data_IF_901903186622
#
_entry.id   IF_901903186622
#
_cell.length_a   1.000
_cell.length_b   1.000
_cell.length_c   1.000
_cell.angle_alpha   90.00
_cell.angle_beta   90.00
_cell.angle_gamma   90.00
#
_symmetry.space_group_name_H-M   'P 1'
#
loop_
_entity.id
_entity.type
_entity.pdbx_description
1 polymer ?
#
# COMPACT_ATOMS: atom_id res chain seq x y z
N UNK A 1 -8.23 -4.69 11.55
CA UNK A 1 -8.69 -5.97 10.92
C UNK A 1 -9.85 -5.66 9.86
N UNK A 2 -9.53 -5.55 8.50
CA UNK A 2 -10.87 -5.81 7.50
C UNK A 2 -10.17 -6.38 6.46
N UNK A 3 -11.07 -7.34 5.86
CA UNK A 3 -10.61 -8.56 5.13
C UNK A 3 -11.60 -8.09 3.84
N UNK A 4 -11.33 -7.83 2.80
CA UNK A 4 -12.38 -8.10 1.80
C UNK A 4 -11.55 -8.81 0.81
N UNK A 5 -11.85 -9.73 -0.10
CA UNK A 5 -11.01 -10.83 -1.13
C UNK A 5 -11.82 -10.51 -2.02
N UNK A 6 -11.64 -9.90 -3.17
CA UNK A 6 -12.22 -10.55 -4.58
C UNK A 6 -11.10 -11.54 -5.50
N UNK A 7 -11.76 -12.69 -5.01
CA UNK A 7 -11.21 -14.15 -5.79
C UNK A 7 -11.61 -13.85 -6.88
N UNK A 8 -10.35 -14.35 -7.89
CA UNK A 8 -10.07 -15.01 -9.38
C UNK A 8 -11.82 -15.86 -9.71
N UNK A 9 -12.27 -15.81 -10.84
CA UNK A 9 -13.09 -17.00 -11.80
C UNK A 9 -12.28 -17.34 -13.18
N UNK A 10 -11.59 -18.42 -12.48
CA UNK A 10 -11.22 -19.35 -13.81
C UNK A 10 -12.49 -20.44 -14.31
N UNK A 11 -12.66 -20.61 -15.37
CA UNK A 11 -12.75 -21.64 -16.31
C UNK A 11 -14.16 -22.65 -15.65
N UNK A 12 -14.70 -22.73 -16.90
CA UNK A 12 -15.54 -24.74 -16.72
C UNK A 12 -16.74 -24.57 -17.89
N UNK A 13 -16.24 -25.60 -19.09
CA UNK A 13 -17.08 -26.03 -20.10
C UNK A 13 -17.75 -27.06 -19.40
N UNK A 14 -18.93 -27.08 -20.13
CA UNK A 14 -20.18 -28.26 -19.45
C UNK A 14 -19.76 -29.53 -20.91
N UNK A 15 -19.92 -30.89 -20.01
CA UNK A 15 -19.98 -31.97 -21.38
C UNK A 15 -21.48 -32.12 -21.97
N UNK A 16 -20.90 -32.97 -22.79
CA UNK A 16 -21.98 -33.72 -23.93
C UNK A 16 -23.39 -34.71 -23.13
N UNK A 17 -24.43 -34.23 -23.70
CA UNK A 17 -25.11 -35.90 -23.89
C UNK A 17 -25.97 -36.16 -24.85
N UNK A 18 -25.43 -37.57 -25.58
CA UNK A 18 -25.77 -38.29 -26.16
C UNK A 18 -27.49 -38.85 -26.53
N UNK A 19 -28.37 -39.23 -27.39
CA UNK A 19 -29.49 -40.09 -27.55
C UNK A 19 -29.76 -39.77 -29.71
N UNK A 20 -29.85 -40.89 -30.08
CA UNK A 20 -29.35 -41.32 -31.37
C UNK A 20 -31.00 -41.13 -32.02
N UNK A 21 -30.72 -41.21 -33.41
CA UNK A 21 -32.04 -41.82 -34.20
C UNK A 21 -31.57 -41.31 -36.12
N UNK A 22 -31.58 -42.28 -36.33
CA UNK A 22 -32.69 -42.58 -37.95
C UNK A 22 -31.47 -42.15 -39.00
N UNK A 23 -31.03 -42.88 -40.18
CA UNK A 23 -31.05 -43.29 -41.40
C UNK A 23 -30.93 -42.44 -42.46
N UNK A 24 -29.79 -42.48 -43.03
CA UNK A 24 -29.88 -42.84 -44.92
C UNK A 24 -28.41 -42.82 -45.45
N UNK A 25 -28.14 -43.82 -46.05
CA UNK A 25 -27.07 -43.90 -47.33
C UNK A 25 -28.08 -44.95 -48.35
N UNK A 26 -27.50 -44.83 -49.76
CA UNK A 26 -26.27 -44.86 -49.85
C UNK A 26 -25.97 -44.09 -50.85
N UNK A 27 -24.88 -43.80 -51.20
CA UNK A 27 -23.77 -43.00 -52.44
C UNK A 27 -22.19 -43.73 -52.79
N UNK A 28 -22.00 -44.79 -52.81
CA UNK A 28 -21.07 -45.71 -53.28
C UNK A 28 -20.10 -44.90 -54.49
N UNK A 29 -18.67 -44.04 -53.85
CA UNK A 29 -17.56 -44.53 -54.66
C UNK A 29 -16.37 -44.62 -53.59
N UNK A 30 -15.32 -45.24 -54.24
CA UNK A 30 -14.85 -46.43 -53.92
C UNK A 30 -13.66 -45.99 -52.93
N UNK A 31 -13.97 -46.86 -51.46
CA UNK A 31 -12.66 -46.51 -50.28
C UNK A 31 -11.46 -47.35 -51.35
N UNK A 32 -10.82 -46.31 -51.26
CA UNK A 32 -9.12 -46.41 -51.32
C UNK A 32 -8.49 -46.62 -49.72
N UNK A 33 -8.73 -48.06 -49.56
CA UNK A 33 -7.88 -48.68 -48.16
C UNK A 33 -6.90 -47.51 -48.19
N UNK A 34 -6.59 -46.35 -47.28
CA UNK A 34 -5.35 -46.30 -46.92
C UNK A 34 -5.16 -46.57 -45.54
N UNK A 35 -4.04 -47.58 -45.88
CA UNK A 35 -3.67 -48.61 -44.72
C UNK A 35 -3.50 -47.37 -43.16
N UNK A 36 -3.20 -48.57 -42.53
CA UNK A 36 -2.48 -47.65 -41.03
C UNK A 36 -1.33 -47.36 -41.02
N UNK A 37 -1.07 -46.05 -40.82
CA UNK A 37 0.29 -45.49 -41.54
C UNK A 37 1.45 -46.32 -40.39
N UNK A 38 1.91 -47.40 -41.10
CA UNK A 38 3.14 -48.07 -40.77
C UNK A 38 4.57 -47.01 -41.08
N UNK A 39 4.83 -46.19 -40.08
CA UNK A 39 5.82 -45.13 -40.70
C UNK A 39 6.87 -45.74 -41.65
N UNK A 40 8.10 -45.29 -42.61
CA UNK A 40 8.76 -45.60 -43.12
C UNK A 40 9.61 -46.95 -42.89
N UNK A 41 9.42 -48.26 -43.65
CA UNK A 41 10.04 -49.39 -43.19
C UNK A 41 11.51 -49.19 -42.77
N UNK A 42 11.79 -48.76 -43.39
CA UNK A 42 13.31 -48.66 -44.07
C UNK A 42 13.77 -47.23 -44.30
N UNK A 43 15.12 -46.93 -44.17
CA UNK A 43 15.57 -45.46 -44.79
C UNK A 43 15.70 -45.37 -45.80
N UNK A 44 15.65 -46.19 -46.79
CA UNK A 44 15.34 -46.01 -48.61
C UNK A 44 13.74 -45.19 -48.74
N UNK A 45 12.96 -45.68 -47.96
CA UNK A 45 11.79 -45.48 -48.37
C UNK A 45 11.73 -44.13 -47.41
N UNK A 46 11.94 -43.88 -46.65
CA UNK A 46 12.02 -42.58 -45.59
C UNK A 46 12.96 -41.21 -46.74
N UNK A 47 14.06 -41.74 -46.90
CA UNK A 47 14.99 -41.12 -48.06
C UNK A 47 13.87 -40.07 -49.26
N UNK A 48 13.49 -41.33 -49.94
CA UNK A 48 12.51 -41.00 -51.12
C UNK A 48 11.07 -40.01 -50.74
N UNK A 49 10.52 -40.65 -49.83
CA UNK A 49 9.69 -39.38 -49.16
C UNK A 49 9.64 -37.98 -49.11
N UNK A 50 10.94 -37.71 -48.70
CA UNK A 50 11.65 -36.58 -48.84
C UNK A 50 12.39 -35.99 -49.70
N UNK A 51 12.48 -36.87 -51.13
CA UNK A 51 13.26 -36.60 -52.43
C UNK A 51 14.57 -36.40 -52.08
N UNK A 52 15.15 -37.26 -51.36
CA UNK A 52 16.66 -37.27 -50.80
C UNK A 52 17.26 -38.62 -51.12
N UNK A 53 16.31 -39.50 -52.06
CA UNK A 53 17.28 -41.07 -52.33
C UNK A 53 18.33 -41.28 -53.20
N UNK A 54 18.80 -39.93 -53.29
CA UNK A 54 20.15 -39.89 -53.99
C UNK A 54 21.57 -40.22 -52.84
N UNK A 55 21.17 -39.69 -51.91
CA UNK A 55 21.92 -40.03 -50.57
C UNK A 55 21.97 -41.15 -49.36
N UNK A 56 21.16 -42.32 -50.15
CA UNK A 56 20.95 -43.38 -49.29
C UNK A 56 22.42 -43.92 -49.42
N UNK A 57 23.09 -44.18 -50.48
CA UNK A 57 24.75 -45.06 -50.10
C UNK A 57 25.81 -44.10 -49.51
N UNK A 58 25.55 -42.78 -48.58
CA UNK A 58 26.23 -42.46 -48.17
C UNK A 58 25.98 -42.70 -46.97
N UNK A 59 24.59 -43.07 -46.78
CA UNK A 59 24.76 -43.43 -45.71
C UNK A 59 24.84 -44.83 -45.42
N UNK A 60 24.63 -45.94 -46.32
CA UNK A 60 25.24 -47.15 -46.47
C UNK A 60 26.66 -47.25 -46.55
N UNK A 61 27.55 -46.52 -46.95
CA UNK A 61 28.94 -46.70 -47.05
C UNK A 61 29.14 -46.27 -45.34
N UNK A 62 28.57 -45.53 -44.21
CA UNK A 62 28.52 -45.22 -42.96
C UNK A 62 28.12 -46.58 -42.07
N UNK A 63 27.43 -47.28 -42.99
CA UNK A 63 26.86 -48.42 -41.88
C UNK A 63 25.78 -47.79 -41.39
N UNK A 64 25.09 -46.36 -41.25
CA UNK A 64 24.20 -45.91 -40.93
C UNK A 64 22.56 -46.41 -41.33
N UNK A 65 21.56 -47.36 -40.81
CA UNK A 65 20.43 -47.62 -40.75
C UNK A 65 19.36 -46.68 -40.42
N UNK A 66 18.37 -46.95 -40.47
CA UNK A 66 17.29 -45.99 -40.38
C UNK A 66 16.99 -45.42 -38.89
N UNK A 67 17.09 -46.55 -38.05
CA UNK A 67 17.13 -46.03 -36.07
C UNK A 67 18.37 -45.29 -36.25
N UNK A 68 19.32 -45.09 -36.79
CA UNK A 68 20.42 -44.43 -36.55
C UNK A 68 20.49 -43.22 -36.73
N UNK A 69 19.94 -43.17 -38.62
CA UNK A 69 19.46 -41.98 -39.04
C UNK A 69 18.62 -41.10 -38.16
N UNK A 70 17.85 -41.79 -37.59
CA UNK A 70 16.53 -40.91 -36.71
C UNK A 70 17.48 -40.41 -35.30
N UNK A 71 18.57 -40.49 -35.01
CA UNK A 71 19.38 -40.01 -33.79
C UNK A 71 20.20 -38.74 -34.20
N UNK A 72 20.25 -38.63 -35.84
CA UNK A 72 21.71 -37.62 -35.77
C UNK A 72 20.60 -36.46 -36.06
N UNK A 73 22.03 -35.38 -35.41
CA UNK A 73 21.90 -33.94 -35.62
C UNK A 73 21.92 -33.41 -36.85
N UNK A 74 21.99 -32.35 -37.06
CA UNK A 74 22.44 -31.05 -38.05
C UNK A 74 23.89 -31.65 -38.40
N UNK A 75 24.91 -31.40 -37.42
CA UNK A 75 25.76 -31.43 -37.55
C UNK A 75 26.47 -33.09 -37.57
N UNK A 76 25.72 -33.99 -37.57
CA UNK A 76 26.38 -35.39 -37.56
C UNK A 76 26.39 -35.81 -39.13
N UNK A 77 25.00 -35.01 -39.58
CA UNK A 77 24.37 -34.98 -41.63
C UNK A 77 25.56 -34.22 -42.30
N UNK A 78 26.36 -33.13 -41.71
CA UNK A 78 27.65 -32.43 -41.92
C UNK A 78 28.71 -33.47 -41.85
N UNK A 79 28.95 -34.69 -41.29
CA UNK A 79 30.37 -35.19 -41.08
C UNK A 79 29.99 -36.49 -41.67
N UNK A 80 28.73 -37.25 -41.57
CA UNK A 80 28.71 -37.96 -43.40
C UNK A 80 28.81 -37.50 -44.49
N UNK A 81 28.96 -36.04 -44.64
CA UNK A 81 28.87 -35.95 -46.43
C UNK A 81 27.58 -35.31 -46.45
N UNK A 82 26.77 -34.71 -45.92
CA UNK A 82 25.48 -33.93 -46.50
C UNK A 82 25.76 -32.42 -45.85
N UNK A 83 26.50 -32.19 -47.23
CA UNK A 83 27.12 -31.03 -46.84
C UNK A 83 26.12 -29.38 -47.11
N UNK A 84 25.37 -29.77 -48.55
CA UNK A 84 24.19 -29.17 -49.44
C UNK A 84 23.18 -28.63 -48.23
N UNK A 85 22.72 -27.47 -48.23
CA UNK A 85 21.94 -26.85 -47.10
C UNK A 85 20.61 -27.76 -47.38
N UNK A 86 19.78 -27.41 -48.69
CA UNK A 86 18.35 -27.96 -48.87
C UNK A 86 18.05 -29.60 -48.39
N UNK A 87 19.29 -30.59 -48.99
CA UNK A 87 19.00 -32.10 -48.58
C UNK A 87 19.26 -32.01 -46.77
N UNK A 88 19.76 -31.12 -46.19
CA UNK A 88 20.25 -31.21 -44.81
C UNK A 88 19.07 -30.89 -44.28
N UNK A 89 18.40 -29.68 -44.63
CA UNK A 89 17.07 -29.35 -44.07
C UNK A 89 15.99 -30.19 -43.98
N UNK A 90 15.98 -31.15 -45.25
CA UNK A 90 15.17 -31.61 -45.41
C UNK A 90 15.34 -32.85 -44.48
N UNK A 91 16.38 -33.71 -44.18
CA UNK A 91 16.38 -34.17 -43.17
C UNK A 91 16.60 -34.49 -41.74
N UNK A 92 16.83 -33.48 -41.65
CA UNK A 92 16.89 -32.99 -40.13
C UNK A 92 15.14 -32.41 -39.83
N UNK A 93 14.69 -31.66 -40.57
CA UNK A 93 13.00 -31.59 -40.59
C UNK A 93 12.51 -32.97 -40.57
N UNK A 94 12.57 -34.23 -41.19
CA UNK A 94 11.97 -35.81 -41.41
C UNK A 94 12.31 -36.11 -40.17
N UNK A 95 13.61 -36.22 -39.26
CA UNK A 95 13.81 -36.71 -38.18
C UNK A 95 12.82 -36.45 -37.09
N UNK A 96 12.71 -34.39 -36.87
CA UNK A 96 11.70 -33.79 -35.93
C UNK A 96 10.84 -33.95 -35.42
N UNK A 97 9.92 -34.46 -37.13
CA UNK A 97 8.93 -34.98 -37.44
C UNK A 97 8.26 -36.26 -36.64
N UNK A 98 9.46 -37.57 -36.94
CA UNK A 98 9.43 -38.40 -36.40
C UNK A 98 9.32 -38.76 -35.40
N UNK A 99 9.79 -37.91 -34.19
CA UNK A 99 9.92 -37.78 -32.97
C UNK A 99 8.73 -37.10 -32.43
N UNK A 100 7.74 -35.90 -33.38
CA UNK A 100 6.85 -35.59 -32.69
C UNK A 100 5.39 -36.39 -33.56
N UNK A 101 6.03 -37.51 -34.11
CA UNK A 101 4.90 -38.18 -34.57
C UNK A 101 3.52 -37.36 -35.56
N UNK A 102 4.42 -36.18 -36.00
CA UNK A 102 3.87 -34.80 -36.81
C UNK A 102 3.89 -35.98 -38.21
N UNK A 103 2.44 -36.17 -39.40
CA UNK A 103 2.44 -35.67 -40.34
C UNK A 103 3.40 -35.14 -41.23
N UNK A 104 3.69 -34.98 -42.57
CA UNK A 104 4.45 -34.20 -43.25
C UNK A 104 3.55 -33.33 -43.87
N UNK A 105 3.66 -31.65 -43.85
CA UNK A 105 3.28 -30.80 -44.70
C UNK A 105 3.03 -31.34 -46.02
N UNK A 106 2.16 -32.01 -45.92
CA UNK A 106 2.25 -31.74 -47.50
C UNK A 106 1.82 -31.02 -48.93
N UNK A 107 0.90 -29.91 -48.20
CA UNK A 107 0.68 -29.27 -48.83
C UNK A 107 1.23 -27.63 -48.76
N UNK A 108 1.32 -26.72 -49.70
CA UNK A 108 2.01 -25.43 -49.40
C UNK A 108 0.76 -24.37 -48.90
N UNK A 109 -0.56 -24.97 -49.04
CA UNK A 109 -2.07 -24.38 -47.91
C UNK A 109 -1.47 -24.84 -46.18
N UNK A 110 -0.82 -25.60 -46.28
CA UNK A 110 -0.65 -25.85 -44.78
C UNK A 110 0.85 -25.21 -43.76
N UNK A 111 1.34 -25.00 -44.65
CA UNK A 111 2.50 -24.11 -44.11
C UNK A 111 2.23 -22.50 -44.29
N UNK A 112 1.12 -22.10 -45.46
CA UNK A 112 0.84 -20.90 -44.85
C UNK A 112 -0.24 -20.66 -43.50
N UNK A 113 -0.79 -21.49 -43.41
CA UNK A 113 -1.79 -21.48 -42.06
C UNK A 113 -0.76 -21.41 -40.68
N UNK A 114 0.38 -22.16 -41.49
CA UNK A 114 1.29 -22.45 -39.96
C UNK A 114 2.01 -20.88 -39.59
N UNK A 115 2.55 -20.48 -40.72
CA UNK A 115 2.72 -19.25 -40.45
C UNK A 115 1.71 -17.89 -40.24
N UNK A 116 1.30 -17.79 -40.65
CA UNK A 116 -0.02 -16.88 -40.19
C UNK A 116 -0.30 -17.27 -38.70
N UNK A 117 -0.54 -18.54 -37.97
CA UNK A 117 -0.61 -18.59 -36.55
C UNK A 117 0.56 -18.49 -35.54
N UNK A 118 1.83 -18.71 -36.32
CA UNK A 118 3.22 -18.00 -35.53
C UNK A 118 2.95 -16.37 -35.43
N UNK A 119 2.70 -15.89 -36.84
CA UNK A 119 2.21 -14.33 -36.47
C UNK A 119 1.42 -13.73 -35.87
N UNK A 120 0.79 -14.63 -35.75
CA UNK A 120 -0.87 -13.99 -34.23
C UNK A 120 -0.14 -14.33 -33.25
N UNK A 121 0.44 -15.88 -32.71
CA UNK A 121 0.96 -15.57 -31.22
C UNK A 121 2.48 -14.86 -31.21
N UNK A 122 3.07 -14.41 -32.10
CA UNK A 122 3.94 -13.31 -31.78
C UNK A 122 3.11 -12.01 -31.41
N UNK A 123 1.99 -11.65 -32.15
CA UNK A 123 1.60 -9.94 -31.91
C UNK A 123 0.88 -10.35 -30.26
N UNK A 124 0.25 -11.56 -29.97
CA UNK A 124 -0.27 -11.63 -28.73
C UNK A 124 0.60 -11.51 -27.90
N UNK A 125 1.62 -12.18 -27.76
CA UNK A 125 3.09 -12.36 -26.93
C UNK A 125 3.90 -10.92 -26.94
N UNK A 126 3.81 -9.90 -27.78
CA UNK A 126 3.92 -8.35 -27.95
C UNK A 126 3.15 -7.63 -27.08
N UNK A 127 1.70 -7.55 -27.34
CA UNK A 127 0.52 -7.16 -26.57
C UNK A 127 0.59 -7.44 -25.12
N UNK A 128 0.93 -9.38 -25.00
CA UNK A 128 1.04 -9.41 -23.44
C UNK A 128 2.24 -8.58 -22.98
N UNK A 129 3.14 -8.28 -23.32
CA UNK A 129 3.99 -7.79 -22.35
C UNK A 129 4.10 -7.01 -22.33
N UNK A 130 3.64 -5.78 -23.22
CA UNK A 130 3.18 -4.42 -23.06
C UNK A 130 2.06 -4.09 -22.03
N UNK A 131 0.96 -5.09 -22.36
CA UNK A 131 0.41 -4.93 -20.49
C UNK A 131 0.62 -5.03 -19.18
N UNK A 132 1.21 -6.15 -19.67
CA UNK A 132 2.82 -6.42 -18.56
C UNK A 132 3.53 -5.18 -17.95
N UNK A 133 3.89 -4.55 -18.93
CA UNK A 133 5.12 -3.34 -18.69
C UNK A 133 3.92 -2.49 -17.79
N UNK A 134 3.23 -1.89 -18.99
CA UNK A 134 1.99 -0.87 -17.82
C UNK A 134 1.26 -1.34 -16.49
N UNK A 135 1.02 -2.82 -16.51
CA UNK A 135 0.90 -2.80 -15.25
C UNK A 135 1.46 -2.51 -13.94
N UNK A 136 2.96 -3.05 -14.27
CA UNK A 136 4.21 -2.98 -13.23
C UNK A 136 4.61 -1.11 -13.28
N UNK A 137 4.57 -0.65 -14.33
CA UNK A 137 4.65 0.93 -14.17
C UNK A 137 3.14 1.53 -13.26
N UNK A 138 2.34 1.29 -13.61
CA UNK A 138 1.32 1.50 -12.68
C UNK A 138 1.17 1.17 -11.16
N UNK A 139 1.54 0.27 -11.27
CA UNK A 139 1.79 -0.34 -9.79
C UNK A 139 2.97 0.20 -9.65
N UNK A 140 4.29 0.50 -9.52
CA UNK A 140 5.37 1.63 -9.23
C UNK A 140 4.92 2.60 -8.90
N UNK A 141 4.14 3.53 -9.59
CA UNK A 141 3.44 4.97 -9.23
C UNK A 141 2.54 4.97 -7.77
N UNK A 142 1.34 3.66 -7.97
CA UNK A 142 0.38 3.89 -6.83
C UNK A 142 1.43 3.19 -5.37
N UNK A 143 2.76 2.70 -5.71
CA UNK A 143 3.71 2.29 -4.28
C UNK A 143 4.14 3.94 -3.91
N UNK A 144 4.53 4.65 -5.02
CA UNK A 144 5.14 5.75 -4.32
C UNK A 144 4.00 6.47 -3.74
N UNK A 145 2.43 6.99 -4.39
CA UNK A 145 1.65 7.30 -3.92
C UNK A 145 1.21 7.15 -1.96
N UNK A 146 1.70 5.73 -1.95
CA UNK A 146 1.36 5.55 -0.88
C UNK A 146 2.32 5.61 0.13
N UNK A 147 3.46 5.44 -0.34
CA UNK A 147 4.70 6.21 0.29
C UNK A 147 4.63 7.64 0.67
N UNK A 148 4.36 8.56 -0.46
CA UNK A 148 4.35 9.95 -0.15
C UNK A 148 2.68 10.46 0.58
N UNK A 149 1.61 9.95 0.59
CA UNK A 149 0.69 9.78 1.43
C UNK A 149 1.07 9.24 2.90
N UNK A 150 1.51 7.96 3.33
CA UNK A 150 2.23 8.07 4.51
C UNK A 150 3.08 9.29 5.34
N UNK A 151 3.31 9.79 4.20
CA UNK A 151 4.62 10.92 4.99
C UNK A 151 3.95 11.87 4.83
N UNK A 152 2.64 12.45 4.20
CA UNK A 152 1.87 13.35 4.43
C UNK A 152 0.97 13.39 5.97
N UNK A 153 0.59 12.23 6.00
CA UNK A 153 -0.38 11.86 7.29
C UNK A 153 0.15 11.51 8.24
N UNK A 154 1.76 11.49 8.18
CA UNK A 154 2.48 11.39 9.40
C UNK A 154 2.77 12.71 10.07
N UNK A 155 3.12 13.85 9.06
CA UNK A 155 3.30 14.71 9.14
C UNK A 155 2.28 15.72 9.70
N UNK A 156 0.74 15.46 9.16
CA UNK A 156 -0.43 16.00 9.67
C UNK A 156 -0.81 15.59 10.97
N UNK A 157 -0.55 14.19 11.52
CA UNK A 157 -0.75 13.46 12.61
C UNK A 157 0.15 14.51 13.95
N UNK A 158 1.47 14.28 13.53
CA UNK A 158 2.18 15.43 14.16
C UNK A 158 2.11 16.66 14.83
N UNK A 159 1.36 17.41 13.59
CA UNK A 159 1.18 18.81 13.57
C UNK A 159 -0.36 19.05 14.33
N UNK A 160 -1.06 18.01 14.49
CA UNK A 160 -2.48 18.17 15.04
C UNK A 160 -2.35 17.82 16.28
N UNK A 161 -1.39 16.59 16.87
CA UNK A 161 -0.73 16.20 17.88
C UNK A 161 -0.23 17.97 18.29
N UNK A 162 0.90 18.39 18.49
CA UNK A 162 1.44 19.45 18.68
C UNK A 162 0.55 20.82 18.77
N UNK A 163 -0.32 20.57 18.36
CA UNK A 163 -1.29 22.25 18.24
C UNK A 163 -2.59 21.49 19.75
N UNK A 164 -2.57 20.00 19.44
CA UNK A 164 -3.98 19.37 20.88
C UNK A 164 -3.06 20.16 22.27
N UNK A 165 -1.39 19.53 22.40
CA UNK A 165 -0.52 19.48 23.35
C UNK A 165 -0.77 21.36 23.61
N UNK A 166 -0.42 22.35 22.69
CA UNK A 166 -0.08 23.58 22.93
C UNK A 166 -2.20 24.25 23.52
N UNK A 167 -2.67 23.66 22.72
CA UNK A 167 -3.99 24.19 23.51
C UNK A 167 -4.26 23.43 25.10
N UNK A 168 -4.11 22.08 25.03
CA UNK A 168 -4.12 21.90 26.30
C UNK A 168 -3.37 22.78 27.01
N UNK A 169 -1.87 23.05 27.25
CA UNK A 169 -1.18 23.73 28.22
C UNK A 169 -1.62 25.22 27.75
N UNK A 170 -2.46 26.20 26.71
CA UNK A 170 -3.03 27.35 26.84
C UNK A 170 -3.89 26.95 27.76
N UNK A 171 -5.06 25.85 28.16
CA UNK A 171 -6.35 26.05 29.07
C UNK A 171 -5.43 25.70 30.39
N UNK A 172 -4.70 24.83 30.74
CA UNK A 172 -4.01 24.96 31.71
C UNK A 172 -3.58 26.60 32.48
N UNK A 173 -2.80 27.12 31.90
CA UNK A 173 -2.24 28.33 32.27
C UNK A 173 -3.60 29.57 32.40
N UNK A 174 -4.67 29.52 31.43
CA UNK A 174 -5.95 30.38 31.75
C UNK A 174 -6.63 29.44 32.75
N UNK A 175 -6.70 28.63 33.52
CA UNK A 175 -6.91 28.51 34.65
C UNK A 175 -6.62 28.75 35.90
N UNK A 176 -5.47 28.67 35.82
CA UNK A 176 -3.96 29.15 36.55
C UNK A 176 -4.18 31.14 36.57
N UNK A 177 -4.35 31.37 35.41
CA UNK A 177 -4.48 32.98 35.45
C UNK A 177 -5.94 33.42 35.82
N UNK A 178 -6.78 32.68 35.98
CA UNK A 178 -8.25 32.83 36.99
C UNK A 178 -8.04 32.88 38.26
N UNK A 179 -7.72 31.26 38.68
CA UNK A 179 -7.48 31.33 40.29
C UNK A 179 -6.50 32.60 40.71
N UNK A 180 -5.19 33.05 40.05
CA UNK A 180 -4.67 34.57 40.26
C UNK A 180 -5.49 36.00 40.46
N UNK A 181 -6.24 35.55 39.47
CA UNK A 181 -7.67 36.96 39.83
C UNK A 181 -8.17 36.71 40.48
N UNK A 182 -8.77 35.44 41.16
CA UNK A 182 -9.22 35.50 42.08
C UNK A 182 -8.92 35.40 43.14
N UNK A 183 -7.71 34.93 43.84
CA UNK A 183 -6.12 35.16 44.86
C UNK A 183 -6.17 36.94 44.74
N UNK A 184 -6.21 37.53 44.32
CA UNK A 184 -6.11 38.88 43.81
C UNK A 184 -7.46 39.94 44.53
N UNK A 185 -8.78 39.27 43.52
CA UNK A 185 -9.86 39.67 44.66
C UNK A 185 -9.73 39.71 46.18
N UNK A 186 -9.53 38.67 46.44
CA UNK A 186 -9.35 38.34 47.66
C UNK A 186 -8.56 39.38 48.74
N UNK A 187 -7.33 39.31 47.95
CA UNK A 187 -6.12 39.95 48.33
C UNK A 187 -6.46 41.80 48.54
N UNK A 188 -7.61 42.17 47.64
CA UNK A 188 -8.06 43.52 47.61
C UNK A 188 -9.05 43.72 48.86
N UNK A 189 -9.71 42.32 48.88
CA UNK A 189 -11.11 42.36 49.82
C UNK A 189 -10.53 42.64 51.69
N UNK A 190 -9.45 41.81 51.39
CA UNK A 190 -8.59 41.81 53.24
C UNK A 190 -8.01 43.68 52.85
N UNK A 191 -7.31 43.34 52.06
CA UNK A 191 -7.15 44.70 52.35
C UNK A 191 -7.63 46.04 52.13
N UNK A 192 -9.01 46.18 51.85
CA UNK A 192 -9.96 47.06 52.29
C UNK A 192 -10.51 47.10 53.58
N UNK A 193 -11.02 45.86 53.98
CA UNK A 193 -11.38 45.70 55.19
C UNK A 193 -10.15 45.68 56.71
N UNK A 194 -9.19 45.81 56.33
CA UNK A 194 -7.74 46.11 57.26
C UNK A 194 -7.78 47.46 56.91
N UNK A 195 -8.09 48.07 55.91
CA UNK A 195 -8.17 49.74 56.46
C UNK A 195 -9.17 50.34 56.31
N UNK A 196 -10.16 49.88 56.72
CA UNK A 196 -11.61 50.22 57.12
C UNK A 196 -11.61 50.19 58.62
N UNK A 197 -10.83 48.99 59.17
CA UNK A 197 -10.83 49.01 60.42
C UNK A 197 -10.19 49.66 61.25
N UNK A 198 -8.50 50.58 60.72
CA UNK A 198 -7.51 51.11 61.30
C UNK A 198 -8.32 52.75 60.87
N UNK A 199 -8.95 52.80 59.94
CA UNK A 199 -10.06 54.28 59.85
C UNK A 199 -10.21 54.97 60.95
N UNK A 200 -11.38 53.69 61.37
CA UNK A 200 -12.14 53.81 62.46
C UNK A 200 -11.62 53.67 63.64
N UNK A 201 -10.34 52.63 63.96
CA UNK A 201 -9.34 53.33 65.15
C UNK A 201 -9.12 54.62 65.53
N UNK A 202 -8.93 55.15 64.36
CA UNK A 202 -8.39 56.75 64.53
C UNK A 202 -9.30 57.57 64.40
N UNK A 203 -10.41 57.42 64.24
CA UNK A 203 -11.46 58.26 64.70
C UNK A 203 -12.47 58.04 65.59
N UNK A 204 -12.06 56.86 66.31
CA UNK A 204 -12.68 56.52 67.73
C UNK A 204 -12.06 56.59 68.69
N UNK A 205 -10.53 57.32 68.73
CA UNK A 205 -9.43 57.97 69.49
C UNK A 205 -9.63 59.71 69.56
N UNK A 206 -10.20 59.73 68.90
CA UNK A 206 -11.13 61.40 68.46
C UNK A 206 -12.47 61.48 69.34
N UNK A 207 -13.54 60.74 69.74
CA UNK A 207 -14.47 60.72 70.40
C UNK A 207 -15.39 59.37 70.70
N UNK A 208 -15.90 59.68 71.70
CA UNK A 208 -16.37 58.72 72.80
C UNK A 208 -18.01 58.40 72.29
N UNK A 209 -18.46 57.50 71.27
CA UNK A 209 -20.01 56.91 71.20
C UNK A 209 -20.04 56.38 69.85
N UNK A 210 -20.88 55.38 69.63
CA UNK A 210 -21.34 54.80 68.23
C UNK A 210 -20.76 53.89 67.52
N UNK A 211 -21.31 52.49 68.24
CA UNK A 211 -21.03 51.40 67.03
C UNK A 211 -21.86 51.57 66.91
N UNK A 212 -22.32 52.01 64.92
CA UNK A 212 -22.99 51.82 64.54
C UNK A 212 -22.30 50.25 63.16
N UNK A 213 -22.86 49.10 63.40
CA UNK A 213 -22.77 48.16 62.59
C UNK A 213 -23.93 48.41 61.65
N UNK A 214 -23.93 49.00 60.50
CA UNK A 214 -25.17 48.48 59.25
C UNK A 214 -24.64 48.01 58.11
N UNK A 215 -25.14 46.52 58.35
CA UNK A 215 -24.51 46.01 56.68
C UNK A 215 -25.27 45.86 55.24
N UNK A 216 -24.23 46.57 54.66
CA UNK A 216 -24.73 46.46 53.40
C UNK A 216 -25.02 45.13 52.69
N UNK A 217 -25.93 44.72 52.69
CA UNK A 217 -26.09 43.67 51.53
C UNK A 217 -25.52 43.40 50.05
N UNK A 218 -25.33 42.36 49.95
CA UNK A 218 -24.27 41.95 48.85
C UNK A 218 -22.89 41.25 49.25
N UNK A 219 -23.02 41.21 50.22
CA UNK A 219 -21.43 40.70 50.51
C UNK A 219 -21.28 39.50 50.45
N UNK A 220 -20.51 38.70 49.40
CA UNK A 220 -20.24 37.46 48.52
C UNK A 220 -19.76 36.87 50.00
N UNK A 221 -20.32 35.60 50.30
CA UNK A 221 -20.22 34.58 51.39
C UNK A 221 -18.56 35.08 52.30
N UNK A 222 -17.70 35.20 51.45
CA UNK A 222 -16.01 35.53 51.73
C UNK A 222 -15.96 36.76 52.37
N UNK A 223 -16.81 37.68 52.43
CA UNK A 223 -16.25 39.18 52.57
C UNK A 223 -16.98 38.68 54.13
N UNK A 224 -18.32 38.71 54.18
CA UNK A 224 -18.90 38.20 55.68
C UNK A 224 -17.87 37.49 56.38
N UNK A 225 -17.22 36.69 55.74
CA UNK A 225 -16.45 36.00 56.75
C UNK A 225 -15.48 36.67 56.95
N UNK A 226 -14.69 37.64 56.37
CA UNK A 226 -13.47 38.84 56.68
C UNK A 226 -13.91 39.44 57.67
N UNK A 227 -15.57 40.01 57.90
CA UNK A 227 -15.66 41.11 58.66
C UNK A 227 -15.77 40.08 60.18
N UNK A 228 -15.97 38.89 60.64
CA UNK A 228 -15.73 38.31 62.29
C UNK A 228 -14.54 38.26 62.06
N UNK A 229 -13.22 38.35 62.15
CA UNK A 229 -11.97 38.04 61.77
C UNK A 229 -11.30 39.29 62.76
N UNK A 230 -10.49 38.94 63.62
CA UNK A 230 -10.05 39.87 64.67
C UNK A 230 -8.91 40.48 63.72
N UNK A 231 -8.08 41.04 64.46
CA UNK A 231 -6.80 42.27 63.64
C UNK A 231 -6.02 41.59 62.81
N UNK A 232 -5.22 40.61 64.58
CA UNK A 232 -4.02 39.48 63.61
C UNK A 232 -4.57 38.39 63.04
N UNK A 233 -5.39 37.80 62.83
CA UNK A 233 -6.03 37.20 62.13
C UNK A 233 -6.19 37.61 60.91
N UNK A 234 -7.05 38.26 60.17
CA UNK A 234 -7.61 39.26 59.52
C UNK A 234 -5.73 39.63 58.59
N UNK A 235 -4.92 40.07 59.42
CA UNK A 235 -3.26 40.45 58.93
C UNK A 235 -2.85 38.99 58.47
N UNK A 236 -3.18 37.87 59.09
CA UNK A 236 -2.45 36.43 58.55
C UNK A 236 -3.54 36.10 57.68
N UNK A 237 -4.62 36.00 57.48
CA UNK A 237 -5.23 35.70 56.39
C UNK A 237 -4.38 36.22 55.08
N UNK A 238 -4.64 37.76 55.34
CA UNK A 238 -3.58 38.71 54.40
C UNK A 238 -2.48 38.03 53.99
N UNK A 239 -1.52 37.94 54.78
CA UNK A 239 0.10 36.79 53.96
C UNK A 239 -0.44 35.39 53.58
N UNK A 240 -1.21 34.53 54.18
CA UNK A 240 -1.33 33.57 53.42
C UNK A 240 -1.48 33.68 52.02
N UNK A 241 -2.80 34.88 51.61
CA UNK A 241 -3.19 35.04 50.52
C UNK A 241 -2.42 35.66 49.68
N UNK A 242 -1.28 36.48 49.86
CA UNK A 242 0.13 36.69 49.30
C UNK A 242 0.89 35.56 48.88
N UNK A 243 1.27 34.96 50.34
CA UNK A 243 1.94 33.50 49.54
C UNK A 243 1.24 32.22 48.38
N UNK A 244 -0.06 32.49 48.79
CA UNK A 244 -0.85 31.85 47.95
C UNK A 244 -0.54 32.39 46.12
N UNK A 245 -0.65 33.94 46.21
CA UNK A 245 -0.57 34.57 44.88
C UNK A 245 0.76 34.23 44.66
N UNK A 246 1.92 34.38 45.24
CA UNK A 246 3.09 33.55 44.33
C UNK A 246 3.64 32.59 44.28
N UNK A 247 2.18 31.52 45.05
CA UNK A 247 2.33 30.20 44.32
C UNK A 247 1.80 30.29 42.93
N UNK A 248 0.52 30.81 43.11
CA UNK A 248 -0.09 30.80 41.76
C UNK A 248 1.16 31.51 40.27
N UNK A 249 1.22 32.78 40.54
CA UNK A 249 2.25 33.34 39.63
C UNK A 249 3.29 31.97 39.08
N UNK A 250 3.67 31.78 40.21
CA UNK A 250 5.49 31.28 40.08
C UNK A 250 4.46 29.75 39.03
N UNK A 251 3.62 29.06 39.08
CA UNK A 251 2.18 27.89 38.31
C UNK A 251 2.29 29.01 36.84
N UNK A 252 1.66 29.81 36.89
CA UNK A 252 1.47 30.70 35.97
C UNK A 252 2.93 30.74 34.95
N UNK A 253 3.83 31.16 35.24
CA UNK A 253 5.03 30.87 34.97
C UNK A 253 5.52 29.83 34.10
N UNK A 254 6.11 28.81 35.20
CA UNK A 254 6.28 27.72 34.85
C UNK A 254 5.25 27.49 33.46
N UNK A 255 3.86 27.36 33.80
CA UNK A 255 3.24 26.91 32.44
C UNK A 255 3.49 27.74 31.46
N UNK A 256 3.71 28.91 31.18
CA UNK A 256 4.70 29.49 30.48
C UNK A 256 5.42 29.20 29.95
N UNK A 257 6.11 28.74 30.48
CA UNK A 257 7.89 28.12 30.02
C UNK A 257 7.47 27.45 29.30
N UNK A 258 6.87 26.12 29.60
CA UNK A 258 6.47 24.71 28.75
C UNK A 258 5.50 25.57 27.69
N UNK A 259 4.71 26.42 27.48
CA UNK A 259 3.92 26.21 26.18
C UNK A 259 5.24 27.49 25.24
N UNK A 260 6.33 28.02 26.13
CA UNK A 260 7.29 28.40 24.71
C UNK A 260 8.04 27.45 23.92
N UNK A 261 8.25 26.10 25.33
CA UNK A 261 9.11 25.33 24.46
C UNK A 261 8.22 24.30 23.10
N UNK A 262 6.79 24.18 23.82
CA UNK A 262 5.95 23.53 22.85
C UNK A 262 5.74 24.50 21.38
N UNK A 263 6.00 25.66 21.58
CA UNK A 263 5.66 26.52 20.51
C UNK A 263 7.37 26.41 19.79
N UNK A 264 8.19 26.61 20.62
CA UNK A 264 9.90 26.48 19.65
C UNK A 264 9.93 25.12 18.74
N UNK A 265 9.24 24.43 19.29
CA UNK A 265 9.50 22.90 18.51
C UNK A 265 9.00 23.04 16.93
N UNK A 266 7.67 24.12 17.31
CA UNK A 266 6.97 23.93 15.77
C UNK A 266 8.42 24.71 14.57
N UNK A 267 8.49 25.31 15.09
CA UNK A 267 10.30 26.16 14.24
C UNK A 267 10.92 25.29 13.83
N UNK A 268 11.44 23.91 13.41
CA UNK A 268 12.26 23.38 13.27
C UNK A 268 11.70 22.68 11.76
N UNK A 269 10.62 23.18 11.12
CA UNK A 269 9.98 22.19 10.00
C UNK A 269 9.66 23.33 9.03
N UNK A 270 10.55 24.29 8.60
CA UNK A 270 10.26 24.51 7.21
C UNK A 270 11.44 23.55 6.39
N UNK A 271 10.77 23.56 4.90
CA UNK A 271 11.90 22.21 4.25
C UNK A 271 13.05 22.96 3.13
#
# INVERSE_FOLDING_TARGET
>A
KTKNRYSNSASQWPPGTSTPGAASSPGSVPQTERCPHSGPQDLATLLEQIGCRKYLQVFEEQDVDLRIFLTLTESDLKEIGITLFGPKRKMTSAIARWHSSARPPSDALELAYADRLEAEMQELAIQLHKRCEEVEAMRGQVSQEQELRAVVESCLLEQDGARKDVHAQLQETWALARDATLVLEQLRACQAELSARVKQEVSTRGSPMGRALLPTADSSGWQASLQTLSLPELSGALEDRVQEMGRVLCSVTQSLEKLQVLNGKENWREP
#
